data_IF_427125476370
#
_entry.id   IF_427125476370
#
_cell.length_a   1.000
_cell.length_b   1.000
_cell.length_c   1.000
_cell.angle_alpha   90.00
_cell.angle_beta   90.00
_cell.angle_gamma   90.00
#
_symmetry.space_group_name_H-M   'P 1'
#
loop_
_entity.id
_entity.type
_entity.pdbx_description
1 polymer ?
#
# COMPACT_ATOMS: atom_id res chain seq x y z
N UNK A 1 29.28 -42.44 7.71
CA UNK A 1 27.97 -42.23 8.92
C UNK A 1 28.71 -40.69 9.06
N UNK A 2 27.91 -39.54 8.80
CA UNK A 2 26.86 -39.34 8.68
C UNK A 2 26.48 -38.77 7.43
N UNK A 3 25.37 -38.83 6.42
CA UNK A 3 24.50 -37.79 5.79
C UNK A 3 23.56 -37.08 6.69
N UNK A 4 24.07 -35.92 6.79
CA UNK A 4 23.86 -34.37 7.67
C UNK A 4 22.81 -33.79 6.61
N UNK A 5 20.97 -33.98 6.72
CA UNK A 5 20.48 -32.91 5.97
C UNK A 5 20.90 -31.51 6.53
N UNK A 6 20.48 -30.19 6.14
CA UNK A 6 20.76 -29.49 6.74
C UNK A 6 19.53 -29.02 7.80
N UNK A 7 20.00 -28.72 9.14
CA UNK A 7 18.82 -28.75 10.30
C UNK A 7 18.46 -27.03 9.78
N UNK A 8 17.25 -27.22 10.66
CA UNK A 8 16.16 -25.90 9.94
C UNK A 8 16.93 -24.77 10.58
N UNK A 9 17.47 -23.87 9.15
CA UNK A 9 18.22 -22.90 9.24
C UNK A 9 17.20 -21.70 10.39
N UNK A 10 18.48 -21.47 11.18
CA UNK A 10 18.24 -20.56 12.12
C UNK A 10 18.75 -18.57 11.62
N UNK A 11 17.97 -18.14 11.64
CA UNK A 11 18.00 -16.54 10.99
C UNK A 11 19.27 -16.15 11.03
N UNK A 12 19.65 -15.98 12.76
CA UNK A 12 20.97 -15.76 13.68
C UNK A 12 22.05 -16.86 13.11
N UNK A 13 23.32 -16.48 13.13
CA UNK A 13 24.08 -17.43 13.16
C UNK A 13 25.63 -17.17 14.09
N UNK A 14 25.33 -16.05 14.94
CA UNK A 14 26.67 -15.36 15.90
C UNK A 14 27.70 -15.27 14.93
N UNK A 15 28.28 -15.57 14.08
CA UNK A 15 29.40 -15.29 13.43
C UNK A 15 29.37 -13.75 13.04
N UNK A 16 28.50 -12.63 12.91
CA UNK A 16 28.61 -11.30 13.11
C UNK A 16 28.69 -10.30 14.34
N UNK A 17 28.89 -11.16 15.52
CA UNK A 17 29.03 -10.43 16.91
C UNK A 17 30.35 -10.04 17.38
N UNK A 18 31.09 -10.29 16.93
CA UNK A 18 32.24 -9.08 16.67
C UNK A 18 32.70 -8.21 15.76
N UNK A 19 31.99 -7.90 15.32
CA UNK A 19 31.53 -7.13 14.43
C UNK A 19 31.86 -7.08 12.96
N UNK A 20 32.15 -8.49 12.14
CA UNK A 20 32.64 -8.99 11.29
C UNK A 20 31.57 -8.82 10.30
N UNK A 21 31.82 -9.25 8.93
CA UNK A 21 30.79 -9.76 8.06
C UNK A 21 31.85 -10.25 6.59
N UNK A 22 31.12 -11.15 5.93
CA UNK A 22 31.60 -11.99 4.99
C UNK A 22 31.12 -11.03 3.03
N UNK A 23 31.95 -10.86 2.86
CA UNK A 23 31.80 -10.33 1.64
C UNK A 23 32.14 -11.42 0.21
N UNK A 24 31.55 -11.58 -0.93
CA UNK A 24 32.22 -12.17 -1.88
C UNK A 24 32.89 -11.67 -2.44
N UNK A 25 33.78 -12.83 -3.26
CA UNK A 25 34.41 -13.85 -2.73
C UNK A 25 35.16 -14.20 -1.26
N UNK A 26 34.42 -14.51 -0.26
CA UNK A 26 35.53 -14.69 0.92
C UNK A 26 35.64 -14.54 1.58
N UNK A 27 35.88 -13.02 1.89
CA UNK A 27 36.81 -11.98 2.63
C UNK A 27 35.92 -11.44 3.63
N UNK A 28 36.27 -11.75 4.95
CA UNK A 28 36.05 -11.12 5.80
C UNK A 28 36.62 -10.30 6.23
N UNK A 29 35.55 -8.89 6.38
CA UNK A 29 35.68 -7.31 6.49
C UNK A 29 34.68 -6.24 7.90
N UNK A 30 35.70 -5.55 8.18
CA UNK A 30 34.24 -5.19 9.39
C UNK A 30 33.07 -4.69 8.96
N UNK A 31 32.18 -4.91 9.77
CA UNK A 31 31.20 -4.09 9.15
C UNK A 31 30.90 -2.50 9.08
N UNK A 32 31.28 -2.12 9.35
CA UNK A 32 32.25 -0.15 8.92
C UNK A 32 33.03 0.12 7.73
N UNK A 33 33.38 -1.68 7.04
CA UNK A 33 34.16 -0.71 5.94
C UNK A 33 32.94 -0.10 4.90
N UNK A 34 33.74 0.70 3.88
CA UNK A 34 32.84 1.12 3.41
C UNK A 34 31.98 0.68 2.19
N UNK A 35 32.28 -0.97 1.62
CA UNK A 35 31.46 -1.70 1.15
C UNK A 35 30.07 -2.13 1.26
N UNK A 36 30.20 -2.45 2.91
CA UNK A 36 29.43 -3.05 3.63
C UNK A 36 28.34 -1.61 4.05
N UNK A 37 28.98 -0.44 4.11
CA UNK A 37 27.88 1.01 4.03
C UNK A 37 27.45 1.26 2.64
N UNK A 38 27.85 1.01 1.35
CA UNK A 38 27.27 1.05 0.09
C UNK A 38 26.59 -0.14 -0.06
N UNK A 39 26.66 -1.24 0.04
CA UNK A 39 25.44 -2.19 -0.01
C UNK A 39 24.46 -1.90 1.44
N UNK A 40 24.46 -1.41 2.26
CA UNK A 40 23.45 -1.40 3.32
C UNK A 40 22.65 0.03 2.81
N UNK A 41 23.51 1.18 1.99
CA UNK A 41 22.53 2.09 1.71
C UNK A 41 21.64 2.08 0.64
N UNK A 42 22.38 1.02 -0.20
CA UNK A 42 21.34 0.36 -1.59
C UNK A 42 20.12 -0.46 -0.62
N UNK A 43 20.42 -1.55 -0.02
CA UNK A 43 19.28 -2.18 0.73
C UNK A 43 18.23 -1.34 1.17
N UNK A 44 18.87 -0.05 2.08
CA UNK A 44 17.93 0.63 2.92
C UNK A 44 16.68 1.33 1.93
N UNK A 45 17.70 1.70 0.72
CA UNK A 45 16.94 2.61 -0.58
C UNK A 45 15.90 1.74 -1.02
N UNK A 46 16.01 0.34 -1.15
CA UNK A 46 14.88 -0.58 -1.48
C UNK A 46 13.94 -0.62 -0.54
N UNK A 47 14.58 -0.39 0.94
CA UNK A 47 13.41 -1.00 1.51
C UNK A 47 12.36 0.88 2.27
N UNK A 48 13.00 1.87 1.55
CA UNK A 48 12.21 2.90 1.21
C UNK A 48 11.35 3.68 0.24
N UNK A 49 11.75 2.59 -0.53
CA UNK A 49 10.86 2.60 -2.21
C UNK A 49 9.37 1.43 -1.50
N UNK A 50 10.13 0.65 -0.83
CA UNK A 50 8.68 -0.15 -0.29
C UNK A 50 7.75 0.68 0.45
N UNK A 51 8.48 1.51 1.44
CA UNK A 51 7.15 2.30 2.12
C UNK A 51 6.14 3.49 0.87
N UNK A 52 7.19 4.09 0.05
CA UNK A 52 6.32 4.23 -1.05
C UNK A 52 5.18 3.70 -2.03
N UNK A 53 5.47 2.19 -1.94
CA UNK A 53 4.62 1.60 -2.89
C UNK A 53 3.44 0.98 -2.00
N UNK A 54 3.59 1.41 -0.47
CA UNK A 54 2.35 1.05 0.12
C UNK A 54 1.33 2.13 0.17
N UNK A 55 0.92 2.99 -0.38
CA UNK A 55 1.00 4.45 -0.50
C UNK A 55 0.05 4.61 -1.90
N UNK A 56 0.70 4.07 -3.10
CA UNK A 56 0.85 3.94 -4.46
C UNK A 56 0.03 3.25 -4.55
N UNK A 57 -1.04 3.87 -5.58
CA UNK A 57 -2.38 3.63 -5.96
C UNK A 57 -2.27 3.47 -7.25
N UNK A 58 -1.92 3.87 -7.73
CA UNK A 58 -1.95 4.10 -9.71
C UNK A 58 -0.80 3.08 -9.98
N UNK A 59 -1.40 1.78 -10.97
CA UNK A 59 -0.80 0.57 -10.80
C UNK A 59 0.54 0.91 -11.88
N UNK A 60 0.41 1.51 -12.68
CA UNK A 60 1.58 1.89 -13.72
C UNK A 60 2.92 2.78 -12.65
N UNK A 61 2.96 3.54 -11.80
CA UNK A 61 3.33 4.40 -10.89
C UNK A 61 4.15 3.26 -9.92
N UNK A 62 3.04 2.24 -9.54
CA UNK A 62 3.73 0.88 -8.37
C UNK A 62 4.36 0.11 -9.53
N UNK A 63 4.42 -0.45 -10.44
CA UNK A 63 5.42 -1.15 -11.30
C UNK A 63 6.74 -0.05 -11.60
N UNK A 64 6.76 0.73 -12.02
CA UNK A 64 8.16 1.66 -11.94
C UNK A 64 8.62 1.62 -11.04
N UNK A 65 8.44 1.58 -9.77
CA UNK A 65 8.48 1.45 -8.59
C UNK A 65 9.51 0.40 -8.05
N UNK A 66 8.71 -1.06 -8.86
CA UNK A 66 9.23 -2.07 -8.56
C UNK A 66 10.13 -2.37 -9.63
N UNK A 67 10.31 -1.95 -10.62
CA UNK A 67 11.44 -1.78 -11.99
C UNK A 67 12.61 -1.25 -11.21
N UNK A 68 12.56 0.17 -10.43
CA UNK A 68 13.53 0.41 -9.36
C UNK A 68 14.28 0.00 -8.37
N UNK A 69 13.66 -1.03 -7.79
CA UNK A 69 13.62 -1.92 -6.46
C UNK A 69 14.57 -2.98 -6.76
N UNK A 70 14.16 -3.64 -7.60
CA UNK A 70 15.12 -5.23 -8.69
C UNK A 70 16.31 -4.06 -9.18
N UNK A 71 16.00 -3.13 -10.05
CA UNK A 71 17.52 -3.05 -10.00
C UNK A 71 18.58 -2.24 -9.45
N UNK A 72 17.70 -1.88 -7.89
CA UNK A 72 18.84 -1.58 -7.09
C UNK A 72 18.97 -2.62 -6.11
N UNK A 73 18.27 -3.56 -5.82
CA UNK A 73 18.85 -4.93 -5.34
C UNK A 73 19.92 -5.91 -6.11
N UNK A 74 19.80 -5.50 -7.44
CA UNK A 74 21.02 -6.03 -8.49
C UNK A 74 22.29 -5.17 -8.47
N UNK A 75 22.52 -3.74 -8.67
CA UNK A 75 23.28 -3.01 -7.27
C UNK A 75 23.90 -3.64 -6.63
N UNK A 76 22.79 -3.81 -5.18
CA UNK A 76 23.38 -4.23 -3.83
C UNK A 76 24.21 -5.63 -4.43
N UNK A 77 23.70 -6.38 -5.12
CA UNK A 77 24.24 -8.19 -5.17
C UNK A 77 25.77 -7.83 -6.41
N UNK A 78 25.61 -6.47 -7.19
CA UNK A 78 26.84 -6.62 -7.74
C UNK A 78 28.46 -5.71 -6.91
N UNK A 79 27.77 -5.09 -5.96
CA UNK A 79 28.29 -4.32 -4.81
C UNK A 79 28.84 -5.40 -3.77
N UNK A 80 28.26 -6.67 -3.55
CA UNK A 80 28.76 -7.19 -2.65
C UNK A 80 29.49 -8.30 -3.39
N UNK A 81 29.43 -8.51 -4.91
CA UNK A 81 29.92 -9.56 -5.46
C UNK A 81 30.58 -8.81 -6.71
N UNK A 82 31.85 -8.21 -6.59
CA UNK A 82 32.09 -7.47 -7.82
C UNK A 82 33.05 -7.95 -8.90
N UNK A 83 33.54 -9.43 -8.56
CA UNK A 83 34.22 -9.84 -9.48
C UNK A 83 33.43 -10.82 -10.18
N UNK A 84 31.72 -11.54 -10.04
CA UNK A 84 30.96 -12.01 -10.45
C UNK A 84 31.12 -11.66 -12.35
N UNK A 85 31.36 -10.49 -12.79
CA UNK A 85 30.89 -9.69 -13.69
C UNK A 85 29.50 -9.93 -14.04
N UNK A 86 28.61 -10.34 -13.30
CA UNK A 86 27.05 -11.21 -13.51
C UNK A 86 25.99 -10.10 -13.61
N UNK A 87 26.51 -8.86 -12.41
CA UNK A 87 25.50 -7.70 -12.52
C UNK A 87 26.06 -6.51 -13.25
N UNK A 88 25.57 -6.83 -14.51
CA UNK A 88 26.25 -6.22 -15.86
C UNK A 88 24.70 -4.80 -15.89
N UNK A 89 24.60 -3.55 -15.52
CA UNK A 89 23.68 -2.78 -15.67
C UNK A 89 23.52 -2.34 -17.09
N UNK A 90 22.02 -2.65 -17.45
CA UNK A 90 22.08 -2.09 -18.76
C UNK A 90 21.75 -0.89 -19.15
N UNK A 91 22.18 -0.16 -20.19
CA UNK A 91 22.02 0.91 -20.50
C UNK A 91 20.33 1.38 -20.27
N UNK A 92 19.28 0.36 -20.74
CA UNK A 92 18.06 0.51 -20.67
C UNK A 92 17.27 1.21 -19.67
N UNK A 93 18.04 0.59 -18.25
CA UNK A 93 17.44 1.19 -16.59
C UNK A 93 17.82 2.42 -16.68
N UNK A 94 18.68 3.32 -17.10
CA UNK A 94 19.53 4.68 -17.32
C UNK A 94 18.35 5.14 -17.80
N UNK A 95 18.61 5.01 -18.79
CA UNK A 95 17.42 5.49 -20.52
C UNK A 95 15.81 5.77 -19.52
N UNK A 96 15.34 4.93 -19.01
CA UNK A 96 14.19 4.65 -18.66
C UNK A 96 13.72 5.64 -17.67
N UNK A 97 15.19 6.02 -16.35
CA UNK A 97 15.03 7.18 -15.29
C UNK A 97 14.61 8.23 -16.14
N UNK A 98 15.67 8.55 -17.48
CA UNK A 98 15.80 9.83 -17.69
C UNK A 98 14.55 10.09 -18.86
N UNK A 99 14.13 9.32 -19.48
CA UNK A 99 12.63 9.43 -20.16
C UNK A 99 11.70 9.47 -19.35
N UNK A 100 11.57 8.73 -18.19
CA UNK A 100 10.30 9.19 -16.93
C UNK A 100 10.16 10.41 -16.49
N UNK A 101 11.53 10.83 -16.07
CA UNK A 101 11.87 12.24 -15.44
C UNK A 101 11.70 13.47 -16.56
N UNK A 102 12.58 13.38 -17.92
CA UNK A 102 11.71 14.20 -18.88
C UNK A 102 10.32 14.35 -18.85
N UNK A 103 9.47 13.67 -19.04
CA UNK A 103 8.32 13.03 -19.08
C UNK A 103 7.39 13.54 -17.78
N UNK A 104 7.87 13.55 -16.78
CA UNK A 104 7.08 14.06 -15.64
C UNK A 104 7.43 16.11 -15.32
N UNK A 105 8.97 16.03 -15.78
CA UNK A 105 9.35 17.80 -15.42
C UNK A 105 8.18 18.35 -16.98
N UNK A 106 8.34 17.69 -17.73
CA UNK A 106 7.47 18.60 -19.23
C UNK A 106 6.09 18.91 -18.61
N UNK A 107 5.33 17.56 -17.67
CA UNK A 107 4.09 17.96 -16.95
C UNK A 107 4.32 19.00 -16.24
N UNK A 108 4.69 18.99 -15.00
CA UNK A 108 5.00 20.10 -14.19
C UNK A 108 5.43 21.70 -14.93
N UNK A 109 6.15 21.65 -15.92
CA UNK A 109 6.80 22.82 -16.45
C UNK A 109 5.46 23.61 -17.42
N UNK A 110 4.69 22.59 -18.01
CA UNK A 110 3.17 22.78 -18.61
C UNK A 110 2.46 23.19 -17.51
N UNK A 111 2.47 22.39 -16.29
CA UNK A 111 1.22 23.20 -15.44
C UNK A 111 1.49 24.30 -14.18
N UNK A 112 3.06 24.01 -13.88
CA UNK A 112 3.61 25.28 -12.84
C UNK A 112 4.64 25.96 -13.66
N UNK A 113 4.95 26.30 -14.84
CA UNK A 113 5.92 26.87 -15.15
C UNK A 113 7.57 26.23 -14.64
N UNK A 114 7.99 27.43 -13.29
CA UNK A 114 9.40 27.25 -12.94
C UNK A 114 8.81 26.81 -11.22
N UNK A 115 8.14 26.90 -11.06
CA UNK A 115 7.56 26.90 -9.55
C UNK A 115 7.53 25.45 -8.91
N UNK A 116 7.55 24.50 -9.47
CA UNK A 116 7.92 23.20 -8.79
C UNK A 116 9.23 22.70 -8.20
N UNK A 117 9.81 23.75 -8.92
CA UNK A 117 11.48 23.55 -8.22
C UNK A 117 11.66 24.28 -7.16
N UNK A 118 10.94 25.16 -6.54
CA UNK A 118 11.54 25.50 -5.29
C UNK A 118 10.71 25.03 -4.11
N UNK A 119 9.74 24.06 -4.22
CA UNK A 119 8.53 23.37 -3.38
C UNK A 119 9.30 22.49 -2.54
N UNK A 120 8.81 22.92 -1.27
CA UNK A 120 8.83 22.03 -0.27
C UNK A 120 8.74 20.30 -0.36
N UNK A 121 9.68 19.71 0.52
CA UNK A 121 9.33 18.50 0.45
C UNK A 121 7.96 17.99 1.12
N UNK A 122 6.78 17.49 0.52
CA UNK A 122 5.99 16.59 1.53
C UNK A 122 4.28 17.00 1.15
N UNK A 123 3.70 17.73 -0.04
CA UNK A 123 3.03 18.49 -0.29
C UNK A 123 1.52 17.40 -0.54
N UNK A 124 2.22 16.09 -0.36
CA UNK A 124 1.42 14.81 -0.19
C UNK A 124 1.87 13.22 0.54
N UNK A 125 0.98 12.71 1.05
CA UNK A 125 1.98 11.49 1.97
C UNK A 125 2.65 10.39 0.72
N UNK A 126 2.17 10.55 -0.48
CA UNK A 126 3.26 9.51 -1.54
C UNK A 126 4.52 10.45 -1.71
N UNK A 127 4.12 11.61 -1.92
CA UNK A 127 5.56 12.43 -2.32
C UNK A 127 6.21 12.84 -1.01
N UNK A 128 6.30 13.11 0.21
CA UNK A 128 6.77 12.99 1.31
C UNK A 128 7.67 11.73 1.17
N UNK A 129 6.71 10.50 1.26
CA UNK A 129 7.83 9.21 1.01
C UNK A 129 8.32 9.48 -0.35
N UNK A 130 8.39 9.82 -0.94
CA UNK A 130 9.02 9.80 -1.97
C UNK A 130 10.48 10.62 -2.01
N UNK A 131 10.15 11.82 -1.47
CA UNK A 131 11.42 12.78 -0.72
C UNK A 131 12.16 12.00 0.10
N UNK A 132 11.61 11.31 1.36
CA UNK A 132 12.26 10.47 1.99
C UNK A 132 13.38 9.60 1.33
N UNK A 133 13.06 8.59 0.22
CA UNK A 133 13.24 7.25 -0.67
C UNK A 133 14.61 8.18 -1.26
N UNK A 134 14.24 9.69 -2.00
CA UNK A 134 15.30 10.09 -2.65
C UNK A 134 16.76 10.78 -1.48
N UNK A 135 15.89 10.97 -0.13
CA UNK A 135 17.62 11.40 0.79
C UNK A 135 18.19 9.88 0.73
N UNK A 136 17.32 8.64 1.21
CA UNK A 136 18.32 7.27 1.26
C UNK A 136 18.83 6.93 0.28
N UNK A 137 18.69 7.75 -1.52
CA UNK A 137 19.39 7.64 -2.29
C UNK A 137 20.71 7.97 -2.59
N UNK A 138 20.24 9.54 -2.03
CA UNK A 138 21.54 10.26 -2.10
C UNK A 138 22.79 9.70 -1.00
N UNK A 139 21.91 9.44 -0.14
CA UNK A 139 23.43 9.11 1.10
C UNK A 139 23.72 7.58 0.51
N UNK A 140 23.11 6.55 0.06
CA UNK A 140 23.57 5.76 -0.62
C UNK A 140 24.62 5.78 -1.87
N UNK A 141 24.27 6.99 -2.89
CA UNK A 141 25.52 7.49 -3.25
C UNK A 141 26.68 8.13 -2.77
N UNK A 142 26.83 8.79 -2.33
CA UNK A 142 27.58 9.23 -1.42
C UNK A 142 28.64 7.89 -0.82
N UNK A 143 27.98 7.13 -0.29
CA UNK A 143 29.10 5.87 -0.07
C UNK A 143 29.53 4.99 -0.90
N UNK A 144 28.75 5.37 -1.86
CA UNK A 144 29.24 4.39 -3.75
C UNK A 144 30.50 5.25 -3.63
N UNK A 145 30.22 6.62 -3.71
CA UNK A 145 31.76 7.68 -4.25
C UNK A 145 32.65 7.20 -3.81
N UNK A 146 32.31 7.47 -1.69
CA UNK A 146 33.74 6.30 -0.72
C UNK A 146 34.10 5.66 -1.10
N UNK A 147 33.66 4.24 -1.52
CA UNK A 147 34.00 3.18 -1.71
C UNK A 147 34.49 3.28 -2.90
N UNK A 148 34.48 3.94 -4.06
CA UNK A 148 34.94 3.52 -5.87
C UNK A 148 36.33 4.51 -5.14
N UNK A 149 36.74 5.24 -4.26
CA UNK A 149 38.48 5.98 -4.09
C UNK A 149 39.47 4.63 -3.83
N UNK A 150 38.98 3.29 -3.31
CA UNK A 150 39.92 2.09 -3.29
C UNK A 150 39.15 0.96 -4.27
N UNK A 151 38.13 0.55 -4.34
CA UNK A 151 37.60 -0.59 -4.70
C UNK A 151 36.75 -0.83 -6.08
N UNK A 152 37.13 0.37 -6.93
CA UNK A 152 36.32 0.79 -8.58
C UNK A 152 35.21 0.26 -8.55
N UNK A 153 34.30 0.70 -8.66
CA UNK A 153 33.19 0.75 -8.68
C UNK A 153 32.59 0.93 -10.64
N UNK A 154 31.54 0.05 -10.94
CA UNK A 154 31.32 0.36 -12.40
C UNK A 154 30.75 1.75 -12.56
N UNK A 155 31.20 2.48 -13.41
CA UNK A 155 30.37 4.00 -13.96
C UNK A 155 28.83 3.62 -13.93
N UNK A 156 28.49 2.33 -14.37
CA UNK A 156 26.90 2.77 -14.69
C UNK A 156 26.29 2.44 -13.00
N UNK A 157 26.82 2.14 -12.35
CA UNK A 157 26.03 1.97 -10.85
C UNK A 157 26.32 3.49 -10.45
N UNK A 158 27.16 4.94 -10.54
CA UNK A 158 26.90 5.94 -10.30
C UNK A 158 26.38 6.57 -11.03
N UNK A 159 26.18 6.33 -12.19
CA UNK A 159 25.08 7.04 -13.21
C UNK A 159 23.70 6.82 -13.09
N UNK A 160 23.62 5.34 -12.90
CA UNK A 160 22.14 5.49 -12.22
C UNK A 160 21.55 6.08 -11.18
N UNK A 161 22.52 5.57 -10.09
CA UNK A 161 22.19 6.46 -8.49
C UNK A 161 21.78 7.93 -9.06
N UNK A 162 22.72 8.79 -9.52
CA UNK A 162 22.70 9.77 -9.60
C UNK A 162 21.00 10.32 -10.20
N UNK A 163 21.00 9.41 -11.59
CA UNK A 163 19.62 9.58 -11.91
C UNK A 163 18.56 9.26 -11.47
N UNK A 164 18.48 8.45 -10.54
CA UNK A 164 17.52 7.91 -9.48
C UNK A 164 17.21 9.12 -8.88
N UNK A 165 18.00 9.64 -8.25
CA UNK A 165 18.09 10.41 -7.50
C UNK A 165 16.82 11.98 -8.10
N UNK A 166 17.62 12.26 -9.23
CA UNK A 166 16.38 13.23 -9.81
C UNK A 166 15.56 12.78 -10.09
N UNK A 167 15.03 11.06 -10.84
CA UNK A 167 13.55 10.88 -11.09
C UNK A 167 13.33 10.92 -9.76
N UNK A 168 13.43 10.48 -8.53
CA UNK A 168 12.74 10.53 -7.29
C UNK A 168 12.35 12.22 -6.64
N UNK A 169 13.17 13.10 -7.02
CA UNK A 169 12.69 14.54 -7.12
C UNK A 169 11.34 14.65 -7.97
N UNK A 170 11.93 14.63 -9.29
CA UNK A 170 10.15 14.95 -10.00
C UNK A 170 9.71 14.06 -9.95
N UNK A 171 9.47 13.06 -9.41
CA UNK A 171 8.31 11.90 -8.85
C UNK A 171 7.58 12.48 -7.87
N UNK A 172 8.01 12.72 -7.03
CA UNK A 172 8.52 13.58 -5.57
C UNK A 172 7.10 14.62 -6.13
N UNK A 173 7.61 15.77 -6.89
CA UNK A 173 6.80 16.64 -7.24
C UNK A 173 5.84 16.70 -8.48
N UNK A 174 5.88 15.73 -9.36
CA UNK A 174 4.54 14.97 -9.48
C UNK A 174 3.07 14.56 -9.12
N UNK A 175 3.67 13.66 -7.99
CA UNK A 175 2.79 13.37 -7.34
C UNK A 175 1.94 14.57 -6.03
N UNK A 176 2.59 15.50 -5.86
CA UNK A 176 2.18 16.62 -5.14
C UNK A 176 1.03 16.99 -6.62
N UNK A 177 1.97 17.52 -7.51
CA UNK A 177 0.60 18.09 -8.44
C UNK A 177 -0.24 17.07 -8.99
N UNK A 178 -0.38 16.30 -9.09
CA UNK A 178 -1.57 14.77 -9.29
C UNK A 178 -2.50 15.45 -8.24
N UNK A 179 -2.14 14.94 -6.62
CA UNK A 179 -2.80 15.06 -5.62
C UNK A 179 -3.52 16.60 -5.52
N UNK A 180 -2.65 17.76 -5.69
CA UNK A 180 -3.54 18.86 -5.71
C UNK A 180 -4.79 18.79 -7.17
N UNK A 181 -4.30 18.41 -8.11
CA UNK A 181 -5.10 18.29 -9.42
C UNK A 181 -6.61 17.48 -8.75
N UNK A 182 -6.34 16.27 -8.59
CA UNK A 182 -7.56 15.23 -7.60
C UNK A 182 -8.14 16.23 -6.92
N UNK A 183 -7.89 17.38 -5.87
CA UNK A 183 -8.26 18.33 -4.87
C UNK A 183 -9.20 18.56 -5.86
N UNK A 184 -8.48 19.64 -6.58
CA UNK A 184 -9.09 21.37 -7.55
C UNK A 184 -10.22 20.31 -7.80
N UNK A 185 -10.04 19.36 -8.67
CA UNK A 185 -11.48 18.62 -9.41
C UNK A 185 -12.72 18.04 -8.32
N UNK A 186 -12.15 17.54 -7.47
CA UNK A 186 -13.25 17.08 -6.05
C UNK A 186 -13.54 18.90 -5.66
N UNK A 187 -13.05 19.95 -5.69
CA UNK A 187 -13.91 21.22 -5.15
C UNK A 187 -14.40 21.94 -6.71
N UNK A 188 -14.47 21.84 -8.34
CA UNK A 188 -15.02 22.08 -8.77
C UNK A 188 -16.31 21.47 -9.50
N UNK A 189 -16.28 20.71 -8.81
CA UNK A 189 -17.31 19.67 -8.83
C UNK A 189 -18.90 20.44 -7.79
N UNK A 190 -19.70 21.15 -8.44
CA UNK A 190 -20.91 21.89 -7.34
C UNK A 190 -21.66 20.68 -6.36
N UNK A 191 -21.20 21.47 -5.33
CA UNK A 191 -22.14 20.64 -4.16
C UNK A 191 -23.99 20.83 -4.77
N UNK A 192 -24.35 19.91 -5.54
CA UNK A 192 -25.55 20.41 -5.56
C UNK A 192 -26.65 20.56 -4.33
N UNK A 193 -27.45 21.39 -4.03
CA UNK A 193 -28.37 21.45 -2.89
C UNK A 193 -29.02 19.96 -3.44
N UNK A 194 -28.95 18.83 -1.94
CA UNK A 194 -30.27 18.01 -1.82
C UNK A 194 -31.39 18.06 -2.75
N UNK A 195 -31.62 16.94 -3.83
CA UNK A 195 -32.86 16.73 -4.20
C UNK A 195 -32.12 15.58 -5.33
N UNK A 196 -32.96 14.07 -4.51
CA UNK A 196 -32.27 12.91 -5.45
C UNK A 196 -33.29 13.41 -7.04
N UNK A 197 -32.05 13.13 -7.86
CA UNK A 197 -32.74 12.63 -9.49
C UNK A 197 -32.33 11.33 -9.49
N UNK A 198 -33.40 10.88 -10.56
CA UNK A 198 -33.60 9.85 -11.02
C UNK A 198 -32.34 9.06 -12.12
N UNK A 199 -32.00 7.80 -12.23
CA UNK A 199 -31.07 7.23 -12.55
C UNK A 199 -31.10 7.35 -14.20
N UNK A 200 -29.93 8.26 -14.61
CA UNK A 200 -29.74 8.88 -15.95
C UNK A 200 -28.55 7.76 -16.51
N UNK A 201 -29.03 6.94 -17.88
CA UNK A 201 -28.32 6.38 -18.48
C UNK A 201 -27.49 6.48 -18.84
N UNK A 202 -26.18 6.32 -18.96
CA UNK A 202 -25.23 6.98 -19.21
C UNK A 202 -24.94 6.52 -20.94
N UNK A 203 -24.74 7.18 -22.12
CA UNK A 203 -24.56 6.65 -23.64
C UNK A 203 -22.65 5.71 -23.35
N UNK A 204 -22.46 4.87 -24.34
CA UNK A 204 -21.39 3.68 -24.28
C UNK A 204 -20.36 4.55 -25.14
N UNK A 205 -19.43 4.66 -24.57
CA UNK A 205 -17.99 5.63 -24.99
C UNK A 205 -17.88 5.05 -26.73
N UNK A 206 -17.87 6.12 -27.66
CA UNK A 206 -17.64 6.20 -29.07
C UNK A 206 -15.61 5.69 -29.23
N UNK A 207 -15.15 4.58 -30.45
CA UNK A 207 -14.06 4.93 -30.63
C UNK A 207 -13.08 4.43 -29.42
N UNK A 208 -13.25 2.60 -29.64
CA UNK A 208 -12.20 1.85 -28.90
C UNK A 208 -11.65 1.30 -30.26
N UNK A 209 -10.29 1.42 -30.06
CA UNK A 209 -9.83 0.22 -31.08
C UNK A 209 -10.45 -1.03 -31.10
N UNK A 210 -10.73 -1.94 -32.26
CA UNK A 210 -10.44 -3.54 -32.34
C UNK A 210 -9.98 -4.08 -31.39
N UNK A 211 -10.14 -4.74 -30.04
CA UNK A 211 -9.50 -5.55 -29.55
C UNK A 211 -9.47 -6.99 -29.95
N UNK A 212 -8.47 -7.95 -29.68
CA UNK A 212 -8.67 -8.61 -30.48
C UNK A 212 -9.63 -9.89 -29.99
N UNK A 213 -10.51 -10.17 -30.92
CA UNK A 213 -11.93 -10.93 -30.09
C UNK A 213 -11.02 -12.23 -29.54
N UNK A 214 -9.96 -13.06 -29.50
CA UNK A 214 -9.38 -13.78 -28.48
C UNK A 214 -9.23 -13.46 -27.22
N UNK A 215 -9.37 -12.16 -26.87
CA UNK A 215 -9.03 -11.27 -25.66
C UNK A 215 -10.12 -11.44 -24.95
N UNK A 216 -10.82 -10.96 -25.83
CA UNK A 216 -12.49 -10.12 -25.15
C UNK A 216 -13.17 -11.49 -24.87
N UNK A 217 -13.50 -12.63 -25.80
CA UNK A 217 -13.46 -13.52 -25.11
C UNK A 217 -13.09 -14.01 -23.92
N UNK A 218 -12.26 -14.33 -23.90
CA UNK A 218 -11.11 -14.54 -22.15
C UNK A 218 -11.49 -13.42 -21.15
N UNK A 219 -11.71 -12.54 -21.60
CA UNK A 219 -11.75 -11.58 -20.80
C UNK A 219 -13.28 -11.44 -19.78
N UNK A 220 -14.40 -11.81 -21.20
CA UNK A 220 -15.52 -12.28 -20.55
C UNK A 220 -16.03 -13.29 -20.02
N UNK A 221 -15.17 -14.46 -20.17
CA UNK A 221 -15.48 -15.79 -18.89
C UNK A 221 -14.44 -15.33 -17.54
N UNK A 222 -13.43 -14.51 -17.73
CA UNK A 222 -12.60 -14.42 -16.35
C UNK A 222 -13.49 -13.24 -15.68
N UNK A 223 -14.27 -11.99 -16.16
CA UNK A 223 -14.94 -11.31 -15.74
C UNK A 223 -16.25 -12.02 -15.15
N UNK A 224 -17.19 -13.31 -15.70
CA UNK A 224 -17.95 -13.80 -15.95
C UNK A 224 -17.37 -15.03 -14.27
N UNK A 225 -16.09 -15.41 -14.68
CA UNK A 225 -15.88 -16.06 -13.13
C UNK A 225 -15.90 -15.52 -11.79
N UNK A 226 -15.12 -13.84 -12.40
CA UNK A 226 -14.36 -12.86 -11.14
C UNK A 226 -15.73 -12.18 -10.94
N UNK A 227 -16.89 -12.11 -11.39
CA UNK A 227 -18.09 -11.41 -10.95
C UNK A 227 -19.25 -12.27 -10.70
N UNK A 228 -18.83 -13.86 -10.22
CA UNK A 228 -20.01 -14.57 -10.04
C UNK A 228 -20.26 -14.44 -8.26
N UNK A 229 -21.67 -13.33 -8.32
CA UNK A 229 -22.73 -13.73 -6.93
C UNK A 229 -22.41 -12.79 -5.77
N UNK A 230 -23.66 -12.09 -4.80
CA UNK A 230 -23.46 -11.68 -3.82
C UNK A 230 -22.53 -10.89 -3.19
N UNK A 231 -21.55 -10.19 -3.85
CA UNK A 231 -20.61 -9.12 -3.21
C UNK A 231 -21.40 -7.85 -2.53
N UNK A 232 -21.33 -7.51 -1.42
CA UNK A 232 -21.68 -6.07 -1.16
C UNK A 232 -21.09 -5.46 -1.75
N UNK A 233 -21.76 -4.36 -2.83
CA UNK A 233 -21.51 -3.02 -3.42
C UNK A 233 -21.50 -1.81 -2.85
N UNK A 234 -21.27 -1.18 -4.04
CA UNK A 234 -20.77 0.53 -2.91
C UNK A 234 -21.94 1.11 -2.43
N UNK A 235 -23.07 0.44 -3.48
CA UNK A 235 -24.65 1.32 -3.07
C UNK A 235 -25.36 0.61 -2.01
N UNK A 236 -25.40 -0.86 -1.90
CA UNK A 236 -25.89 -1.21 -0.07
C UNK A 236 -24.47 -0.85 0.65
N UNK A 237 -23.60 -0.98 0.08
CA UNK A 237 -22.71 -0.36 1.63
C UNK A 237 -23.11 0.86 2.33
N UNK A 238 -23.33 2.23 1.21
CA UNK A 238 -23.61 3.16 1.53
C UNK A 238 -25.63 3.42 2.18
N UNK A 239 -26.11 2.84 1.76
CA UNK A 239 -27.50 2.57 2.70
C UNK A 239 -27.20 2.09 3.59
N UNK A 240 -26.34 0.85 3.67
CA UNK A 240 -26.04 0.60 5.23
C UNK A 240 -25.77 1.39 6.04
N UNK A 241 -24.46 2.43 5.53
CA UNK A 241 -23.54 3.40 6.57
C UNK A 241 -24.91 3.98 6.82
N UNK A 242 -25.27 4.68 5.97
CA UNK A 242 -26.86 5.65 6.13
C UNK A 242 -27.67 5.15 7.18
N UNK A 243 -28.22 4.24 7.01
CA UNK A 243 -29.22 3.39 8.45
C UNK A 243 -28.10 3.13 9.51
N UNK A 244 -27.17 3.30 9.62
CA UNK A 244 -26.21 2.69 10.91
C UNK A 244 -26.00 4.30 11.49
N UNK A 245 -25.32 5.16 10.44
CA UNK A 245 -25.60 6.32 11.26
C UNK A 245 -26.48 7.43 12.33
N UNK A 246 -27.89 6.89 11.26
CA UNK A 246 -29.07 7.66 11.70
C UNK A 246 -29.37 7.05 13.03
N UNK A 247 -29.26 5.64 13.21
CA UNK A 247 -29.20 4.75 14.41
C UNK A 247 -27.97 5.50 15.69
N UNK A 248 -27.01 5.76 15.24
CA UNK A 248 -26.17 5.61 16.23
C UNK A 248 -26.60 7.74 16.27
N UNK A 249 -26.97 8.32 15.33
CA UNK A 249 -27.26 9.85 16.23
C UNK A 249 -28.46 9.36 16.74
N UNK A 250 -29.01 8.69 16.48
CA UNK A 250 -30.66 8.54 17.20
C UNK A 250 -30.36 8.02 19.03
N UNK A 251 -29.53 7.55 19.10
CA UNK A 251 -28.41 6.92 20.64
C UNK A 251 -28.12 8.29 21.16
N UNK A 252 -27.33 9.42 20.60
CA UNK A 252 -26.91 10.39 20.82
C UNK A 252 -25.09 9.78 20.71
N UNK A 253 -24.84 9.14 19.83
CA UNK A 253 -23.18 8.29 19.57
C UNK A 253 -22.44 8.83 18.18
N UNK A 254 -21.35 9.41 18.03
CA UNK A 254 -20.44 9.42 17.02
C UNK A 254 -19.85 8.72 16.91
N UNK A 255 -19.73 7.76 15.99
CA UNK A 255 -18.92 6.51 15.02
C UNK A 255 -18.62 6.73 13.69
N UNK A 256 -17.14 6.01 13.77
CA UNK A 256 -16.70 5.57 12.30
C UNK A 256 -17.51 4.10 11.87
N UNK A 257 -17.89 4.21 10.67
CA UNK A 257 -18.61 2.94 10.10
C UNK A 257 -17.81 2.67 8.80
N UNK A 258 -17.62 1.57 8.89
CA UNK A 258 -16.97 0.92 7.92
C UNK A 258 -17.29 -0.40 7.72
N UNK A 259 -17.62 -0.69 6.11
CA UNK A 259 -17.70 -2.05 5.63
C UNK A 259 -17.32 -2.53 4.07
N UNK A 260 -17.00 -3.43 4.09
CA UNK A 260 -15.90 -4.56 3.81
C UNK A 260 -16.59 -5.58 3.04
N UNK A 261 -15.96 -5.89 1.41
CA UNK A 261 -16.64 -6.56 1.03
C UNK A 261 -16.21 -8.57 1.46
N UNK A 262 -16.85 -9.24 0.84
CA UNK A 262 -16.55 -10.90 1.17
C UNK A 262 -14.70 -11.12 1.43
N UNK A 263 -14.12 -10.05 0.62
CA UNK A 263 -12.70 -10.71 0.21
C UNK A 263 -11.87 -9.64 1.25
N UNK A 264 -12.47 -9.19 2.33
CA UNK A 264 -11.99 -8.19 3.40
C UNK A 264 -11.67 -7.22 2.82
N UNK A 265 -11.82 -6.43 1.64
CA UNK A 265 -11.40 -4.90 1.31
C UNK A 265 -12.83 -3.73 1.79
N UNK A 266 -11.96 -2.69 1.90
CA UNK A 266 -13.38 -2.02 2.60
C UNK A 266 -13.79 -1.43 1.07
N UNK A 267 -14.98 -1.43 1.32
CA UNK A 267 -16.20 -0.94 0.20
C UNK A 267 -16.21 0.76 0.39
N UNK A 268 -16.60 0.97 1.46
CA UNK A 268 -16.90 2.33 2.33
C UNK A 268 -16.75 2.37 3.09
N UNK A 269 -15.93 3.78 3.92
CA UNK A 269 -16.42 4.05 5.36
C UNK A 269 -16.40 5.52 5.59
N UNK A 270 -17.25 5.47 6.31
CA UNK A 270 -18.21 7.40 6.90
C UNK A 270 -17.49 7.18 8.14
N UNK A 271 -16.88 8.36 8.38
CA UNK A 271 -16.48 9.53 9.72
C UNK A 271 -17.47 10.11 9.72
N UNK A 272 -18.31 10.50 11.29
CA UNK A 272 -19.08 10.89 11.84
C UNK A 272 -18.72 11.76 12.11
N UNK A 273 -19.25 13.42 11.98
CA UNK A 273 -18.58 14.16 13.31
C UNK A 273 -18.36 13.87 14.49
N UNK A 274 -17.32 14.26 14.79
CA UNK A 274 -17.02 14.20 16.45
C UNK A 274 -16.24 12.87 16.88
N UNK A 275 -16.13 11.96 15.80
CA UNK A 275 -15.90 10.73 16.15
C UNK A 275 -14.31 10.45 16.61
N UNK A 276 -14.12 10.17 17.29
CA UNK A 276 -12.43 9.51 18.00
C UNK A 276 -11.23 8.80 16.77
N UNK A 277 -10.52 9.83 16.62
CA UNK A 277 -9.53 9.71 15.81
C UNK A 277 -9.03 8.48 15.54
N UNK A 278 -9.24 8.00 16.84
CA UNK A 278 -8.75 6.04 16.66
C UNK A 278 -9.74 5.27 16.10
N UNK A 279 -10.90 5.92 16.14
CA UNK A 279 -11.62 5.15 15.47
C UNK A 279 -11.98 4.64 14.48
N UNK A 280 -11.24 5.41 13.58
CA UNK A 280 -11.03 5.22 12.05
C UNK A 280 -10.45 3.81 11.70
N UNK A 281 -9.23 3.63 12.18
CA UNK A 281 -8.44 2.32 11.93
C UNK A 281 -9.07 1.19 12.51
N UNK A 282 -10.03 1.38 13.85
CA UNK A 282 -10.01 0.00 14.25
C UNK A 282 -11.97 -0.09 13.74
N UNK A 283 -12.93 0.55 13.55
CA UNK A 283 -13.93 0.37 12.82
C UNK A 283 -13.66 -0.50 10.98
N UNK A 284 -12.74 0.20 10.73
CA UNK A 284 -11.73 -0.69 9.27
C UNK A 284 -11.66 -2.32 9.89
N UNK A 285 -10.56 -2.17 10.69
CA UNK A 285 -10.19 -3.43 11.18
C UNK A 285 -11.16 -4.62 11.97
N UNK A 286 -12.04 -3.76 12.45
CA UNK A 286 -13.68 -4.53 12.87
C UNK A 286 -13.66 -5.40 11.64
N UNK A 287 -14.11 -4.82 10.58
CA UNK A 287 -15.28 -5.21 9.70
C UNK A 287 -14.37 -6.40 8.43
N UNK A 288 -13.24 -6.05 8.16
CA UNK A 288 -11.95 -7.11 7.81
C UNK A 288 -12.40 -8.02 9.17
N UNK A 289 -11.36 -8.22 10.67
CA UNK A 289 -11.85 -9.48 11.56
C UNK A 289 -13.11 -10.34 11.30
N UNK A 290 -14.18 -9.48 11.17
CA UNK A 290 -15.68 -10.23 10.98
C UNK A 290 -15.68 -11.23 9.69
N UNK A 291 -14.95 -10.29 8.54
CA UNK A 291 -14.75 -11.53 7.19
C UNK A 291 -14.29 -12.41 7.65
N UNK A 292 -12.49 -12.02 8.29
CA UNK A 292 -11.39 -13.28 8.09
C UNK A 292 -11.92 -14.22 8.94
N UNK A 293 -12.65 -14.06 10.30
CA UNK A 293 -12.81 -15.04 11.13
C UNK A 293 -14.36 -15.69 10.79
N UNK A 294 -15.24 -14.98 10.07
CA UNK A 294 -16.74 -15.14 9.86
C UNK A 294 -17.41 -15.58 11.02
N UNK A 295 -16.94 -14.55 12.12
CA UNK A 295 -17.87 -14.35 13.07
C UNK A 295 -17.68 -13.18 13.98
N UNK A 296 -18.55 -12.31 14.60
CA UNK A 296 -18.54 -11.37 15.31
C UNK A 296 -17.40 -11.27 16.39
N UNK A 297 -16.79 -9.56 16.28
CA UNK A 297 -15.70 -9.63 16.99
C UNK A 297 -15.89 -9.35 18.34
N UNK A 298 -16.69 -9.48 18.88
CA UNK A 298 -16.85 -9.58 20.45
C UNK A 298 -17.73 -11.03 21.12
N UNK A 299 -17.36 -11.97 20.16
CA UNK A 299 -17.57 -13.64 20.06
C UNK A 299 -16.25 -13.75 19.79
N UNK A 300 -15.27 -13.79 19.04
CA UNK A 300 -13.92 -13.54 19.39
C UNK A 300 -13.11 -13.24 20.27
N UNK A 301 -13.81 -11.89 20.72
CA UNK A 301 -13.19 -11.48 21.90
C UNK A 301 -13.03 -12.49 23.45
N UNK A 302 -14.04 -13.29 23.52
CA UNK A 302 -14.19 -14.32 24.69
C UNK A 302 -13.14 -15.86 24.33
N UNK A 303 -12.80 -16.08 22.84
CA UNK A 303 -11.87 -17.15 22.27
C UNK A 303 -10.56 -16.72 22.14
N UNK A 304 -10.41 -15.78 21.99
CA UNK A 304 -8.76 -14.88 22.51
C UNK A 304 -8.63 -15.25 23.92
N UNK A 305 -9.05 -15.20 25.02
CA UNK A 305 -8.70 -15.18 26.25
C UNK A 305 -7.79 -16.14 26.72
N UNK A 306 -6.71 -15.68 27.73
CA UNK A 306 -6.01 -16.75 27.80
C UNK A 306 -6.43 -17.95 28.43
N UNK A 307 -5.99 -19.52 27.62
CA UNK A 307 -6.71 -20.56 27.61
C UNK A 307 -7.84 -20.91 26.74
N UNK A 308 -7.79 -20.00 25.88
CA UNK A 308 -9.05 -19.93 25.19
C UNK A 308 -8.58 -20.67 23.54
N UNK A 309 -9.73 -21.50 22.54
CA UNK A 309 -9.33 -22.02 21.61
C UNK A 309 -8.18 -20.78 20.29
N UNK A 310 -8.67 -19.55 20.21
CA UNK A 310 -7.54 -18.63 19.59
C UNK A 310 -6.89 -17.46 20.36
N UNK A 311 -6.41 -18.25 21.77
CA UNK A 311 -5.36 -17.32 22.17
C UNK A 311 -3.97 -17.38 21.55
N UNK A 312 -3.42 -15.77 21.53
CA UNK A 312 -2.20 -15.36 20.32
C UNK A 312 -3.23 -14.93 19.01
N UNK A 313 -4.25 -15.24 18.87
CA UNK A 313 -4.97 -14.10 17.33
C UNK A 313 -4.89 -12.60 17.55
N UNK A 314 -4.74 -12.21 18.79
CA UNK A 314 -4.73 -10.97 19.06
C UNK A 314 -3.50 -10.17 18.79
N UNK A 315 -2.47 -11.19 18.65
CA UNK A 315 -1.32 -10.70 18.48
C UNK A 315 -1.04 -10.49 16.78
N UNK A 316 -1.86 -10.99 16.03
CA UNK A 316 -1.99 -10.87 14.62
C UNK A 316 -1.84 -9.40 14.00
N UNK A 317 -1.55 -8.86 13.56
CA UNK A 317 -1.64 -7.91 12.53
C UNK A 317 -3.27 -7.89 11.88
N UNK A 318 -3.46 -6.57 11.72
CA UNK A 318 -4.84 -5.94 11.76
C UNK A 318 -6.18 -6.78 12.06
N UNK A 319 -5.70 -7.43 13.21
CA UNK A 319 -7.41 -8.30 13.60
C UNK A 319 -7.54 -7.77 15.04
N UNK A 320 -8.83 -7.18 15.46
CA UNK A 320 -9.46 -6.76 16.29
C UNK A 320 -10.39 -7.70 17.26
N UNK A 321 -10.20 -7.92 18.10
CA UNK A 321 -10.38 -8.84 19.22
C UNK A 321 -11.56 -7.90 20.38
N UNK A 322 -12.44 -7.31 19.72
CA UNK A 322 -13.04 -6.33 20.88
C UNK A 322 -14.14 -5.86 20.04
N UNK A 323 -15.57 -5.88 20.55
CA UNK A 323 -16.87 -5.56 19.68
C UNK A 323 -17.16 -4.82 18.98
N UNK A 324 -17.97 -4.96 17.78
CA UNK A 324 -17.98 -3.68 16.65
C UNK A 324 -18.00 -4.29 15.36
N UNK A 325 -17.39 -5.29 15.13
CA UNK A 325 -17.60 -5.83 14.09
C UNK A 325 -18.50 -6.87 13.94
N UNK A 326 -19.14 -7.49 13.01
CA UNK A 326 -20.15 -8.13 12.80
C UNK A 326 -19.81 -8.71 10.74
N UNK A 327 -20.21 -10.04 10.65
CA UNK A 327 -19.97 -10.87 9.19
C UNK A 327 -21.69 -10.85 8.92
N UNK A 328 -21.69 -10.17 7.33
CA UNK A 328 -22.91 -9.99 6.65
C UNK A 328 -22.98 -10.94 5.64
N UNK A 329 -24.47 -11.52 6.08
CA UNK A 329 -24.97 -12.94 5.81
C UNK A 329 -25.98 -12.61 4.31
N UNK A 330 -26.26 -12.75 3.25
CA UNK A 330 -27.58 -13.10 2.59
C UNK A 330 -27.43 -14.29 1.91
N UNK A 331 -28.51 -15.13 2.02
CA UNK A 331 -29.04 -16.43 1.46
C UNK A 331 -27.81 -17.18 2.25
N UNK A 332 -27.51 -17.20 3.63
CA UNK A 332 -26.58 -18.49 4.06
C UNK A 332 -25.27 -17.60 3.39
N UNK A 333 -25.17 -17.04 2.11
CA UNK A 333 -23.69 -16.49 2.08
C UNK A 333 -22.86 -15.43 2.73
N UNK A 334 -21.72 -15.27 2.67
CA UNK A 334 -21.29 -14.12 3.08
C UNK A 334 -21.08 -13.04 2.28
N UNK A 335 -21.49 -12.07 2.37
CA UNK A 335 -21.06 -11.24 1.15
C UNK A 335 -20.64 -9.76 2.33
N UNK A 336 -19.91 -9.65 2.93
CA UNK A 336 -19.11 -8.71 3.73
C UNK A 336 -19.15 -8.81 5.08
N UNK A 337 -18.86 -7.29 5.29
CA UNK A 337 -18.46 -7.20 6.88
C UNK A 337 -19.03 -6.22 7.28
N UNK A 338 -19.47 -5.64 8.64
CA UNK A 338 -19.62 -4.13 8.82
C UNK A 338 -18.51 -4.20 10.17
N UNK A 339 -18.01 -3.04 10.39
CA UNK A 339 -17.56 -2.46 11.61
C UNK A 339 -17.67 -1.01 12.11
N UNK A 340 -18.23 -1.29 13.26
CA UNK A 340 -18.82 0.05 13.93
C UNK A 340 -17.56 0.42 15.10
N UNK A 341 -17.40 1.97 15.42
CA UNK A 341 -16.51 1.98 16.52
C UNK A 341 -16.67 3.52 17.03
N UNK A 342 -16.42 4.40 17.77
CA UNK A 342 -16.90 4.86 18.67
C UNK A 342 -17.38 5.41 19.92
N UNK A 343 -17.94 3.90 20.36
CA UNK A 343 -18.54 4.10 22.04
C UNK A 343 -17.38 2.78 22.67
N UNK A 344 -17.96 2.16 24.04
CA UNK A 344 -17.76 1.09 23.75
C UNK A 344 -17.84 -0.28 23.01
N UNK A 345 -16.92 -1.02 23.64
CA UNK A 345 -17.08 -2.25 22.54
C UNK A 345 -18.41 -2.97 22.59
N UNK A 346 -19.58 -2.92 23.43
CA UNK A 346 -21.11 -3.26 23.70
C UNK A 346 -21.69 -2.23 22.72
N UNK A 347 -21.71 -1.38 22.66
CA UNK A 347 -22.77 0.26 21.83
C UNK A 347 -22.24 -0.72 20.65
N UNK A 348 -20.57 -0.13 20.48
CA UNK A 348 -20.53 -0.48 18.58
C UNK A 348 -20.93 -2.20 18.17
N UNK A 349 -20.62 -3.25 19.00
CA UNK A 349 -21.88 -4.39 18.43
C UNK A 349 -23.22 -3.99 18.28
N UNK A 350 -23.77 -3.53 19.29
CA UNK A 350 -24.75 -3.63 19.36
C UNK A 350 -25.36 -2.74 17.89
N UNK A 351 -24.91 -1.36 17.56
CA UNK A 351 -25.23 -0.79 16.49
C UNK A 351 -24.35 -1.49 15.40
N UNK A 352 -23.30 -2.17 15.09
CA UNK A 352 -23.06 -3.24 13.90
C UNK A 352 -24.58 -4.15 13.69
N UNK A 353 -24.35 -5.05 14.90
CA UNK A 353 -25.94 -5.97 14.87
C UNK A 353 -27.00 -5.33 14.12
N UNK A 354 -27.58 -4.56 15.07
CA UNK A 354 -28.62 -3.58 13.94
C UNK A 354 -28.45 -3.29 12.18
N UNK A 355 -27.40 -2.76 12.45
CA UNK A 355 -27.16 -2.73 11.17
C UNK A 355 -26.98 -3.64 10.18
N UNK A 356 -26.48 -4.99 10.78
CA UNK A 356 -26.25 -6.45 9.98
C UNK A 356 -28.31 -6.66 10.06
N UNK A 357 -28.95 -6.60 10.66
CA UNK A 357 -30.17 -7.05 10.68
C UNK A 357 -31.28 -6.13 9.69
N UNK A 358 -30.57 -5.46 9.53
CA UNK A 358 -31.56 -3.82 8.56
C UNK A 358 -31.12 -3.88 7.53
N UNK A 359 -29.75 -4.69 6.50
CA UNK A 359 -29.28 -5.29 5.67
C UNK A 359 -30.52 -5.13 4.23
N UNK A 360 -31.44 -6.07 4.92
CA UNK A 360 -32.33 -6.43 4.06
C UNK A 360 -33.66 -5.32 3.47
N UNK A 361 -33.66 -4.32 4.49
CA UNK A 361 -34.37 -3.04 4.63
C UNK A 361 -33.64 -2.08 4.02
N UNK A 362 -32.58 -1.77 3.93
CA UNK A 362 -31.68 -0.49 3.32
C UNK A 362 -31.18 -0.99 1.37
#
# INVERSE_FOLDING_TARGET
>A
MGNGKPEKGTLYTGNGDKGLTSLLPGSQVSKADERVAAIGGAEESVAALGLVRCVTVCPDFAGKLVRVQTTLRTLAAGLADPRSGKFVFSSEEIAFLESDTDRMVGVLTDKRGSDWQGALPGGCEQSARLDAARSTVRRAERALIAMDRRYAVPGAFKVYMNRLGDWLLAAARYADWLSEEEKDKAAREPVAAETAPAAAVVPAPADAAPVDPTVENVLKAVLARVGGGSALDLERATRLIAAVERKALSEGKQAVIAVANAQGNPVAVHVMDGAFLVSYEVAVRKAYTAVAVKMPTAELARLVQPGGTFYGLQNLDRIVTFGGGVPLYENGVLIGGLGVSGGTGEEDHALAVWGAANLAHT
#
